data_IF_134511552264
#
_entry.id   IF_134511552264
#
_cell.length_a   1.000
_cell.length_b   1.000
_cell.length_c   1.000
_cell.angle_alpha   90.00
_cell.angle_beta   90.00
_cell.angle_gamma   90.00
#
_symmetry.space_group_name_H-M   'P 1'
#
loop_
_entity.id
_entity.type
_entity.pdbx_description
1 polymer ?
#
# COMPACT_ATOMS: atom_id res chain seq x y z
N UNK A 1 0.84 4.97 5.21
CA UNK A 1 1.12 4.75 3.96
C UNK A 1 -0.69 4.10 3.94
N UNK A 2 -1.21 3.51 2.44
CA UNK A 2 -2.66 2.82 2.46
C UNK A 2 -2.47 1.53 3.33
N UNK A 3 -3.14 0.68 3.62
CA UNK A 3 -3.46 -0.54 4.03
C UNK A 3 -2.74 -1.16 3.01
N UNK A 4 -2.63 -1.41 1.77
CA UNK A 4 -2.89 -2.19 1.10
C UNK A 4 -0.77 -2.48 0.72
N UNK A 5 -0.17 -1.47 1.39
CA UNK A 5 1.21 -1.15 1.41
C UNK A 5 1.71 -1.36 3.55
N UNK A 6 2.09 -2.60 3.26
CA UNK A 6 2.84 -2.80 4.43
C UNK A 6 4.40 -3.99 4.46
N UNK A 7 4.74 -4.28 5.44
CA UNK A 7 5.65 -5.08 5.23
C UNK A 7 6.73 -4.95 6.84
N UNK A 8 7.03 -6.41 7.13
CA UNK A 8 7.14 -6.48 8.55
C UNK A 8 7.53 -7.50 8.97
N UNK A 9 8.29 -7.97 10.00
CA UNK A 9 8.49 -9.39 10.87
C UNK A 9 7.44 -9.84 11.42
N UNK A 10 7.30 -11.51 11.21
CA UNK A 10 5.92 -11.42 12.09
C UNK A 10 6.10 -11.96 13.26
N UNK A 11 5.49 -11.41 14.56
CA UNK A 11 5.43 -11.46 15.81
C UNK A 11 4.99 -12.71 16.31
N UNK A 12 5.75 -13.46 17.18
CA UNK A 12 5.01 -14.58 17.89
C UNK A 12 4.24 -13.83 19.10
N UNK A 13 2.72 -14.19 18.87
CA UNK A 13 1.89 -14.00 19.87
C UNK A 13 1.60 -15.26 21.02
N UNK A 14 2.25 -14.40 22.29
CA UNK A 14 2.20 -15.39 23.49
C UNK A 14 0.69 -16.29 23.48
N UNK A 15 1.04 -17.10 23.45
CA UNK A 15 -0.78 -18.02 23.89
C UNK A 15 -1.58 -17.85 24.91
N UNK A 16 -1.47 -16.76 25.88
CA UNK A 16 -2.32 -16.09 26.53
C UNK A 16 -3.57 -14.82 26.40
N UNK A 17 -2.81 -14.71 24.70
CA UNK A 17 -3.78 -13.35 23.88
C UNK A 17 -4.68 -13.49 23.37
N UNK A 18 -5.94 -14.40 23.98
CA UNK A 18 -7.24 -14.62 22.92
C UNK A 18 -7.75 -13.39 22.39
N UNK A 19 -6.99 -12.88 21.13
CA UNK A 19 -8.33 -11.89 20.30
C UNK A 19 -9.37 -12.64 19.52
N UNK A 20 -10.27 -12.07 20.27
CA UNK A 20 -11.45 -12.82 19.40
C UNK A 20 -12.13 -13.69 18.32
N UNK A 21 -11.00 -15.03 18.13
CA UNK A 21 -12.14 -16.09 17.38
C UNK A 21 -12.87 -17.39 18.43
N UNK A 22 -14.28 -16.91 17.55
CA UNK A 22 -14.61 -17.72 18.24
C UNK A 22 -14.61 -19.33 17.88
N UNK A 23 -13.89 -20.58 18.43
CA UNK A 23 -14.04 -21.23 17.99
C UNK A 23 -15.36 -22.04 18.25
N UNK A 24 -15.53 -23.43 17.18
CA UNK A 24 -16.94 -23.83 16.89
C UNK A 24 -16.57 -25.44 18.24
N UNK A 25 -17.69 -25.85 18.32
CA UNK A 25 -17.29 -26.53 19.34
C UNK A 25 -17.50 -28.18 18.52
N UNK A 26 -16.29 -29.04 18.80
CA UNK A 26 -16.46 -30.59 19.39
C UNK A 26 -16.75 -31.06 20.51
N UNK A 27 -18.09 -31.17 20.58
CA UNK A 27 -18.75 -32.73 21.86
C UNK A 27 -17.99 -33.74 21.63
N UNK A 28 -17.52 -33.71 22.90
CA UNK A 28 -18.54 -34.43 23.96
C UNK A 28 -18.42 -36.12 23.74
N UNK A 29 -18.21 -36.97 24.37
CA UNK A 29 -17.60 -37.16 25.99
C UNK A 29 -16.74 -38.49 26.50
N UNK A 30 -16.16 -38.64 27.42
CA UNK A 30 -16.03 -39.46 28.45
C UNK A 30 -15.19 -40.03 29.76
N UNK A 31 -15.86 -39.52 30.71
CA UNK A 31 -15.06 -39.65 32.05
C UNK A 31 -13.47 -41.11 32.39
N UNK A 32 -13.14 -40.50 33.14
CA UNK A 32 -12.32 -41.67 33.98
C UNK A 32 -11.32 -40.79 34.63
N UNK A 33 -11.48 -41.17 35.97
CA UNK A 33 -10.26 -40.23 37.03
C UNK A 33 -9.29 -40.90 37.47
N UNK A 34 -8.32 -40.30 37.96
CA UNK A 34 -7.15 -40.01 39.41
C UNK A 34 -6.05 -40.93 38.73
N UNK A 35 -4.59 -39.99 38.51
CA UNK A 35 -3.63 -40.11 39.85
C UNK A 35 -2.46 -39.29 39.51
N UNK A 36 -2.19 -38.36 40.14
CA UNK A 36 -0.91 -37.89 40.36
C UNK A 36 0.37 -38.65 40.34
N UNK A 37 1.26 -38.58 39.58
CA UNK A 37 3.07 -38.66 39.44
C UNK A 37 4.07 -37.44 38.49
N UNK A 38 5.00 -36.82 39.13
CA UNK A 38 5.50 -36.11 38.69
C UNK A 38 6.13 -36.65 37.83
N UNK A 39 6.47 -36.57 36.77
CA UNK A 39 7.28 -36.58 35.68
C UNK A 39 8.07 -34.98 35.12
N UNK A 40 9.10 -34.80 35.52
CA UNK A 40 9.86 -33.40 35.07
C UNK A 40 10.56 -33.77 33.90
N UNK A 41 9.63 -34.00 32.84
CA UNK A 41 10.14 -33.97 31.48
C UNK A 41 10.75 -32.79 31.01
N UNK A 42 12.02 -32.56 31.15
CA UNK A 42 13.10 -31.44 30.76
C UNK A 42 13.06 -31.47 29.20
N UNK A 43 12.07 -31.72 28.39
CA UNK A 43 11.71 -30.90 26.72
C UNK A 43 12.68 -29.54 26.54
N UNK A 44 14.03 -30.05 26.34
CA UNK A 44 14.87 -29.51 25.57
C UNK A 44 14.21 -29.49 23.85
N UNK A 45 13.41 -28.86 24.13
CA UNK A 45 12.94 -28.62 22.37
C UNK A 45 13.83 -27.27 21.40
N UNK A 46 15.07 -28.47 21.02
CA UNK A 46 15.75 -27.72 20.47
C UNK A 46 15.20 -27.29 18.92
N UNK A 47 14.07 -26.69 19.05
CA UNK A 47 13.32 -26.02 17.84
C UNK A 47 13.89 -24.91 17.47
N UNK A 48 14.93 -25.33 16.42
CA UNK A 48 15.24 -24.22 16.04
C UNK A 48 14.78 -23.20 15.25
N UNK A 49 15.11 -21.71 16.05
CA UNK A 49 14.19 -20.16 16.08
C UNK A 49 13.92 -20.26 14.46
N UNK A 50 12.52 -19.86 13.81
CA UNK A 50 12.73 -20.01 12.73
C UNK A 50 13.51 -18.69 11.88
N UNK A 51 14.34 -19.09 10.83
CA UNK A 51 14.97 -18.00 10.37
C UNK A 51 14.07 -16.64 10.40
N UNK A 52 14.50 -15.45 10.48
CA UNK A 52 14.42 -13.99 10.25
C UNK A 52 13.49 -13.96 9.18
N UNK A 53 14.15 -14.22 7.92
CA UNK A 53 13.67 -14.15 6.67
C UNK A 53 12.47 -15.52 6.39
N UNK A 54 12.18 -16.41 7.06
CA UNK A 54 10.69 -17.56 7.23
C UNK A 54 9.49 -16.36 7.73
N UNK A 55 9.86 -15.11 8.42
CA UNK A 55 9.07 -14.74 9.09
C UNK A 55 8.66 -13.31 8.32
N UNK A 56 9.58 -12.79 7.23
CA UNK A 56 9.36 -11.83 6.93
C UNK A 56 8.18 -11.68 6.10
N UNK A 57 7.22 -11.10 6.05
CA UNK A 57 5.73 -10.26 5.08
C UNK A 57 5.94 -9.39 4.46
N UNK A 58 5.90 -9.38 3.47
CA UNK A 58 6.16 -7.62 2.19
C UNK A 58 4.45 -8.18 1.40
N UNK A 59 3.72 -7.10 1.64
CA UNK A 59 2.62 -7.08 1.09
C UNK A 59 2.16 -5.75 0.78
N UNK A 60 3.08 -5.20 -0.49
CA UNK A 60 3.20 -3.49 -1.29
C UNK A 60 2.64 -3.87 -2.42
N UNK A 61 1.35 -3.36 -2.79
CA UNK A 61 0.74 -2.91 -3.49
C UNK A 61 1.64 -2.33 -4.81
N UNK A 62 2.24 -1.28 -3.96
CA UNK A 62 3.24 -0.14 -5.12
C UNK A 62 3.79 -1.54 -6.27
N UNK A 63 5.04 -2.26 -5.53
CA UNK A 63 5.70 -3.02 -6.32
C UNK A 63 4.86 -3.54 -7.54
N UNK A 64 3.69 -3.48 -7.84
CA UNK A 64 3.00 -4.54 -8.92
C UNK A 64 3.21 -3.36 -10.12
N UNK A 65 2.78 -1.98 -9.71
CA UNK A 65 2.95 -0.90 -10.65
C UNK A 65 4.97 -0.96 -11.16
N UNK A 66 5.57 -1.35 -10.88
CA UNK A 66 6.74 -1.24 -11.27
C UNK A 66 7.17 -2.10 -12.15
N UNK A 67 8.22 -1.35 -13.43
CA UNK A 67 8.17 -2.56 -14.56
C UNK A 67 8.93 -4.23 -13.92
N UNK A 68 8.49 -5.28 -14.21
CA UNK A 68 8.82 -6.34 -14.42
C UNK A 68 11.03 -6.34 -14.85
N UNK A 69 10.54 -5.82 -15.68
CA UNK A 69 11.86 -5.25 -16.79
C UNK A 69 12.98 -5.09 -15.87
N UNK A 70 14.27 -5.35 -16.20
CA UNK A 70 15.46 -4.93 -15.27
C UNK A 70 15.26 -5.31 -13.68
N UNK A 71 14.36 -6.11 -13.20
CA UNK A 71 14.32 -6.47 -12.13
C UNK A 71 13.48 -5.88 -11.12
N UNK A 72 12.84 -4.70 -11.51
CA UNK A 72 12.55 -3.19 -10.90
C UNK A 72 11.92 -3.89 -9.29
N UNK A 73 11.10 -5.23 -9.66
CA UNK A 73 10.11 -5.35 -8.83
C UNK A 73 10.85 -6.03 -7.74
N UNK A 74 12.00 -7.42 -8.27
CA UNK A 74 12.75 -7.66 -7.09
C UNK A 74 13.23 -7.16 -6.00
N UNK A 75 14.45 -5.71 -7.04
CA UNK A 75 15.42 -5.61 -6.26
C UNK A 75 14.42 -4.13 -5.40
N UNK A 76 13.35 -3.62 -5.59
CA UNK A 76 12.35 -2.96 -4.46
C UNK A 76 12.26 -3.63 -3.52
N UNK A 77 12.11 -5.15 -3.37
CA UNK A 77 11.65 -5.90 -2.51
C UNK A 77 12.83 -5.98 -1.29
N UNK A 78 13.92 -6.32 -2.50
CA UNK A 78 15.16 -6.72 -1.61
C UNK A 78 16.02 -5.91 -1.12
N UNK A 79 15.53 -4.07 -1.54
CA UNK A 79 15.84 -2.98 -0.74
C UNK A 79 15.46 -2.86 0.51
N UNK A 80 13.90 -3.13 0.57
CA UNK A 80 13.13 -2.75 1.61
C UNK A 80 13.32 -3.85 3.00
N UNK A 81 13.16 -4.90 2.06
CA UNK A 81 13.18 -6.24 3.01
C UNK A 81 14.66 -6.15 3.89
N UNK A 82 15.85 -5.71 3.25
CA UNK A 82 16.91 -5.78 3.55
C UNK A 82 16.84 -4.80 4.43
N UNK A 83 16.51 -3.39 4.74
CA UNK A 83 15.80 -2.63 5.90
C UNK A 83 15.35 -3.23 6.65
N UNK A 84 14.22 -3.86 6.61
CA UNK A 84 13.49 -4.48 7.66
C UNK A 84 13.80 -5.13 8.31
N UNK A 85 14.70 -6.14 7.51
CA UNK A 85 15.57 -7.06 8.39
C UNK A 85 16.53 -6.70 8.98
N UNK A 86 17.58 -6.00 8.72
CA UNK A 86 19.03 -4.81 9.54
C UNK A 86 18.22 -4.02 10.51
N UNK A 87 17.27 -3.64 11.19
CA UNK A 87 16.05 -2.87 11.57
C UNK A 87 15.99 -4.21 13.48
N UNK A 88 15.38 -4.86 12.36
CA UNK A 88 14.83 -5.78 13.45
C UNK A 88 15.77 -6.61 13.91
N UNK A 89 16.99 -6.91 13.74
CA UNK A 89 18.33 -7.57 14.14
C UNK A 89 18.77 -6.36 15.39
N UNK A 90 18.91 -5.23 14.87
CA UNK A 90 19.31 -4.41 15.62
C UNK A 90 18.73 -4.22 16.71
N UNK A 91 17.04 -3.90 16.63
CA UNK A 91 16.12 -3.89 18.14
C UNK A 91 16.33 -5.52 18.93
N UNK A 92 16.60 -6.86 18.21
CA UNK A 92 16.47 -7.93 19.11
C UNK A 92 18.01 -7.66 19.75
N UNK A 93 19.28 -7.08 19.18
CA UNK A 93 20.12 -7.26 19.93
C UNK A 93 20.77 -6.11 21.07
N UNK A 94 19.59 -5.05 20.93
CA UNK A 94 19.90 -4.16 21.81
C UNK A 94 18.61 -4.43 22.92
N UNK A 95 17.30 -5.22 22.77
CA UNK A 95 16.83 -5.99 23.94
C UNK A 95 17.56 -6.53 24.42
N UNK A 96 18.48 -7.93 24.03
CA UNK A 96 19.32 -9.05 24.66
C UNK A 96 20.38 -7.81 25.25
N UNK A 97 20.92 -6.77 25.04
CA UNK A 97 21.82 -5.91 25.81
C UNK A 97 20.91 -5.68 26.86
N UNK A 98 19.93 -5.23 26.79
CA UNK A 98 18.72 -4.45 27.92
C UNK A 98 18.45 -5.48 29.07
N UNK A 99 18.20 -6.85 28.85
CA UNK A 99 17.66 -8.13 29.55
C UNK A 99 18.04 -8.17 31.02
N UNK A 100 17.47 -8.25 31.58
CA UNK A 100 17.94 -7.94 33.74
C UNK A 100 18.92 -9.16 33.55
N UNK A 101 20.47 -8.58 33.96
CA UNK A 101 21.51 -9.85 34.29
C UNK A 101 22.77 -9.00 33.76
N UNK A 102 22.50 -8.77 32.51
CA UNK A 102 24.26 -8.51 31.82
C UNK A 102 24.69 -6.89 31.64
N UNK A 103 23.39 -6.23 33.28
CA UNK A 103 24.84 -5.21 33.26
C UNK A 103 25.97 -5.07 34.43
N UNK A 104 26.98 -4.89 34.64
CA UNK A 104 27.45 -4.88 36.07
C UNK A 104 27.02 -4.51 37.04
N UNK A 105 26.92 -5.23 37.96
CA UNK A 105 26.39 -4.16 38.99
C UNK A 105 27.72 -3.54 39.19
N UNK A 106 27.62 -2.34 39.38
CA UNK A 106 27.89 -0.98 40.11
C UNK A 106 27.82 -0.79 41.49
N UNK A 107 28.22 -1.72 42.39
CA UNK A 107 27.64 -1.53 44.41
C UNK A 107 27.94 -0.15 44.56
N UNK A 108 27.39 0.47 44.17
CA UNK A 108 26.76 2.00 44.92
C UNK A 108 25.62 2.21 45.94
N UNK A 109 25.82 3.22 46.84
CA UNK A 109 24.75 3.08 48.27
C UNK A 109 24.09 4.03 48.14
N UNK A 110 23.27 3.66 49.06
CA UNK A 110 21.53 3.74 49.16
C UNK A 110 21.29 5.73 48.57
N UNK A 111 20.52 6.01 47.34
CA UNK A 111 19.50 6.88 47.91
C UNK A 111 18.97 7.09 46.80
N UNK A 112 17.74 6.84 46.60
CA UNK A 112 15.91 6.78 46.04
C UNK A 112 15.77 6.61 44.67
N UNK A 113 14.42 5.52 44.59
CA UNK A 113 13.76 5.38 43.13
C UNK A 113 13.64 6.45 42.16
N UNK A 114 14.33 6.33 41.19
CA UNK A 114 13.79 7.07 40.27
C UNK A 114 12.56 6.32 39.44
N UNK A 115 11.60 6.95 39.24
CA UNK A 115 10.47 6.02 38.42
C UNK A 115 11.10 5.98 36.83
N UNK A 116 10.76 4.89 36.43
CA UNK A 116 10.34 4.82 35.50
C UNK A 116 9.58 5.04 34.56
N UNK A 117 9.83 5.80 33.51
CA UNK A 117 8.57 6.98 32.90
C UNK A 117 8.23 5.20 32.07
N UNK A 118 6.99 4.24 31.97
CA UNK A 118 6.39 3.97 31.36
C UNK A 118 5.89 4.47 30.14
N UNK A 119 5.93 5.03 29.50
CA UNK A 119 5.29 5.83 28.69
C UNK A 119 6.37 5.95 27.35
N UNK A 120 5.35 5.23 26.25
CA UNK A 120 5.81 5.41 24.69
C UNK A 120 7.20 4.25 24.44
N UNK A 121 6.41 3.36 23.72
CA UNK A 121 7.51 2.78 22.67
C UNK A 121 8.45 3.48 21.42
N UNK A 122 9.31 4.74 22.34
CA UNK A 122 10.19 5.18 21.26
C UNK A 122 11.50 4.56 21.31
N UNK A 123 11.83 4.51 20.25
CA UNK A 123 13.14 3.72 19.64
C UNK A 123 14.72 3.78 20.66
N UNK A 124 15.08 2.61 21.12
CA UNK A 124 16.15 2.59 21.92
C UNK A 124 17.39 3.51 20.74
N UNK A 125 18.25 4.45 22.00
CA UNK A 125 18.44 5.50 20.61
C UNK A 125 19.91 4.83 20.03
N UNK A 126 20.35 3.41 20.48
CA UNK A 126 21.34 2.36 19.79
C UNK A 126 20.62 1.92 18.16
N UNK A 127 19.40 1.24 18.20
CA UNK A 127 18.63 1.08 17.17
C UNK A 127 18.59 2.28 16.25
N UNK A 128 18.21 3.85 16.64
CA UNK A 128 18.04 4.89 16.47
C UNK A 128 19.32 5.14 15.13
N UNK A 129 20.55 4.78 16.29
CA UNK A 129 22.24 5.34 15.63
C UNK A 129 22.12 4.27 14.71
N UNK A 130 21.75 2.97 14.97
CA UNK A 130 22.24 2.18 13.91
C UNK A 130 21.27 2.11 12.50
N UNK A 131 20.54 2.05 12.32
CA UNK A 131 19.24 2.34 11.03
C UNK A 131 20.22 3.85 10.72
N UNK A 132 20.67 5.13 11.28
CA UNK A 132 20.63 5.76 10.08
C UNK A 132 22.01 5.78 9.62
N UNK A 133 23.00 5.22 10.66
CA UNK A 133 24.33 4.42 9.74
C UNK A 133 23.88 3.78 9.40
N UNK A 134 22.96 2.63 8.72
CA UNK A 134 23.13 1.42 7.91
C UNK A 134 22.68 2.47 6.78
N UNK A 135 21.26 3.06 6.64
CA UNK A 135 20.88 3.52 5.56
C UNK A 135 22.26 4.86 4.99
N UNK A 136 22.69 5.77 5.65
CA UNK A 136 23.68 6.64 5.69
C UNK A 136 24.89 5.60 4.41
N UNK A 137 25.22 4.85 4.74
CA UNK A 137 26.66 4.11 4.75
C UNK A 137 26.27 2.70 3.70
N UNK A 138 25.36 1.68 4.21
CA UNK A 138 25.52 0.26 2.97
C UNK A 138 24.16 0.16 2.11
N UNK A 139 23.12 1.06 3.08
CA UNK A 139 21.66 0.83 1.68
C UNK A 139 22.12 1.39 0.75
N UNK A 140 22.90 2.99 1.02
CA UNK A 140 23.18 3.96 0.20
C UNK A 140 23.81 3.31 -1.13
N UNK A 141 24.72 2.68 -0.76
CA UNK A 141 25.73 2.12 -1.96
C UNK A 141 25.17 1.34 -2.70
N UNK A 142 24.24 -0.22 -1.91
CA UNK A 142 23.09 -0.83 -2.54
C UNK A 142 22.76 0.30 -3.62
N UNK A 143 21.73 1.20 -3.50
CA UNK A 143 21.03 1.73 -4.05
C UNK A 143 21.46 2.48 -4.76
N UNK A 144 22.35 2.86 -5.22
CA UNK A 144 22.91 3.69 -6.14
C UNK A 144 23.46 2.39 -6.93
N UNK A 145 23.79 1.81 -6.68
CA UNK A 145 24.18 0.23 -7.49
C UNK A 145 23.52 -0.20 -8.16
N UNK A 146 22.07 -0.09 -7.59
CA UNK A 146 20.78 -0.61 -8.50
C UNK A 146 20.28 -0.25 -9.62
N UNK A 147 19.88 0.86 -8.89
CA UNK A 147 19.76 2.28 -9.79
C UNK A 147 20.66 2.42 -11.08
N UNK A 148 21.86 2.97 -11.16
CA UNK A 148 23.09 2.37 -12.19
C UNK A 148 22.56 1.26 -13.19
N UNK A 149 22.08 0.07 -12.64
CA UNK A 149 21.67 -0.97 -13.25
C UNK A 149 20.55 -1.01 -13.54
N UNK A 150 19.64 -1.11 -13.20
CA UNK A 150 18.55 -0.53 -13.99
C UNK A 150 18.57 0.78 -15.11
N UNK A 151 18.75 1.77 -15.26
CA UNK A 151 19.31 3.09 -15.74
C UNK A 151 20.00 2.01 -16.73
N UNK A 152 21.16 1.33 -17.38
CA UNK A 152 22.22 0.74 -17.72
C UNK A 152 21.17 -0.50 -18.95
N UNK A 153 20.35 -0.48 -18.50
CA UNK A 153 19.42 -1.87 -19.01
C UNK A 153 17.91 -0.97 -19.47
N UNK A 154 17.41 0.39 -19.12
CA UNK A 154 16.16 0.99 -19.67
C UNK A 154 16.96 2.15 -20.48
N UNK A 155 17.93 2.67 -21.18
CA UNK A 155 18.54 3.54 -21.68
C UNK A 155 17.91 3.67 -23.26
N UNK A 156 16.89 2.71 -23.65
CA UNK A 156 16.23 2.49 -25.15
C UNK A 156 15.64 3.12 -25.39
N UNK A 157 14.47 3.57 -24.34
CA UNK A 157 13.31 4.20 -25.00
C UNK A 157 13.37 5.68 -23.93
N UNK A 158 13.49 7.29 -24.33
CA UNK A 158 12.75 7.84 -23.59
C UNK A 158 11.88 8.97 -24.41
N UNK A 159 10.98 8.62 -24.62
CA UNK A 159 10.08 9.45 -25.64
C UNK A 159 9.19 9.75 -23.70
N UNK A 160 9.13 11.44 -23.49
CA UNK A 160 8.35 12.22 -22.48
C UNK A 160 6.90 11.95 -22.43
N UNK A 161 6.61 11.93 -23.83
CA UNK A 161 5.00 12.62 -23.94
C UNK A 161 4.00 10.71 -23.88
N UNK A 162 5.01 10.05 -23.69
CA UNK A 162 4.13 8.84 -23.83
C UNK A 162 4.72 7.81 -22.75
N UNK A 163 3.43 6.65 -22.03
CA UNK A 163 4.05 5.91 -21.35
C UNK A 163 4.45 5.10 -22.12
N UNK A 164 5.31 4.53 -21.32
CA UNK A 164 6.31 3.11 -21.26
C UNK A 164 6.00 1.95 -21.34
N UNK A 165 5.66 1.80 -22.29
CA UNK A 165 5.49 -0.08 -22.67
C UNK A 165 5.64 -0.76 -21.38
N UNK A 166 7.03 -0.69 -20.81
CA UNK A 166 7.55 -1.22 -19.95
C UNK A 166 6.45 -1.50 -18.53
N UNK A 167 5.94 -0.09 -18.70
CA UNK A 167 5.03 -0.13 -16.82
C UNK A 167 3.29 -0.97 -17.08
N UNK A 168 3.57 -1.85 -16.12
CA UNK A 168 2.13 -2.37 -16.39
C UNK A 168 1.54 -1.60 -15.81
N UNK A 169 -0.09 -1.88 -17.17
CA UNK A 169 -1.68 -1.17 -16.93
C UNK A 169 -2.29 -1.74 -16.02
N UNK A 170 -2.61 -1.70 -14.85
CA UNK A 170 -2.91 -2.59 -13.48
C UNK A 170 -4.46 -1.55 -13.70
N UNK A 171 -5.48 -2.07 -12.52
CA UNK A 171 -6.66 -1.29 -12.95
C UNK A 171 -6.83 -0.58 -11.98
N UNK A 172 -6.17 0.35 -11.04
CA UNK A 172 -5.81 1.35 -10.42
C UNK A 172 -4.75 3.00 -11.18
N UNK A 173 -3.99 2.28 -12.47
CA UNK A 173 -3.23 3.01 -13.07
C UNK A 173 -3.81 4.28 -13.50
N UNK A 174 -3.08 5.46 -13.35
CA UNK A 174 -3.50 6.92 -14.15
C UNK A 174 -2.19 7.60 -14.02
N UNK A 175 -1.30 7.02 -13.48
CA UNK A 175 0.24 8.43 -13.34
C UNK A 175 1.01 7.56 -15.02
N UNK A 176 1.47 8.40 -16.19
CA UNK A 176 2.01 8.23 -16.94
C UNK A 176 3.51 8.16 -17.06
N UNK A 177 3.74 7.10 -16.59
CA UNK A 177 5.45 6.49 -16.07
C UNK A 177 6.04 5.89 -16.94
N UNK A 178 7.44 6.77 -17.54
CA UNK A 178 8.46 6.81 -18.53
C UNK A 178 9.72 6.50 -17.96
N UNK A 179 10.27 6.71 -16.82
CA UNK A 179 10.99 5.87 -16.23
C UNK A 179 10.82 5.49 -14.91
N UNK A 180 11.73 4.42 -15.39
CA UNK A 180 11.69 2.96 -14.49
C UNK A 180 12.38 3.23 -13.12
N UNK A 181 13.98 3.95 -13.76
CA UNK A 181 14.59 4.25 -12.37
C UNK A 181 14.20 5.10 -11.62
N UNK A 182 13.63 6.14 -11.95
CA UNK A 182 13.00 7.33 -11.32
C UNK A 182 12.00 6.95 -10.88
N UNK A 183 10.74 5.92 -11.04
CA UNK A 183 9.88 5.58 -10.47
C UNK A 183 10.40 4.33 -9.29
N UNK A 184 11.66 3.61 -9.58
CA UNK A 184 12.09 2.64 -8.77
C UNK A 184 12.32 3.52 -7.48
N UNK A 185 13.38 4.74 -7.58
CA UNK A 185 13.64 5.53 -6.65
C UNK A 185 12.58 6.43 -5.54
N UNK A 186 11.66 6.68 -6.27
CA UNK A 186 10.44 7.10 -5.43
C UNK A 186 9.91 6.01 -4.70
N UNK A 187 9.57 5.22 -5.09
CA UNK A 187 8.79 4.10 -4.79
C UNK A 187 9.79 3.40 -3.50
N UNK A 188 10.93 3.11 -3.45
CA UNK A 188 11.81 2.98 -2.75
C UNK A 188 11.80 3.76 -1.05
N UNK A 189 12.28 5.33 -1.68
CA UNK A 189 12.45 6.27 -0.58
C UNK A 189 11.33 6.93 0.07
N UNK A 190 9.77 5.83 -0.79
CA UNK A 190 8.68 6.60 0.06
C UNK A 190 7.91 5.29 0.63
N UNK A 191 9.01 4.09 1.01
CA UNK A 191 8.63 3.23 1.66
C UNK A 191 9.81 3.81 3.03
N UNK A 192 10.85 4.08 3.14
CA UNK A 192 11.98 3.93 3.59
C UNK A 192 11.34 5.21 4.42
N UNK A 193 10.84 6.27 4.19
CA UNK A 193 10.45 7.28 4.35
C UNK A 193 9.38 7.29 5.82
N UNK A 194 8.37 6.11 6.00
CA UNK A 194 8.04 6.12 6.54
C UNK A 194 8.62 6.02 8.11
N UNK A 195 9.85 5.24 8.52
CA UNK A 195 10.43 5.45 9.29
C UNK A 195 11.28 7.13 9.69
N UNK A 196 10.48 7.49 11.00
CA UNK A 196 10.95 9.14 10.96
C UNK A 196 12.51 9.16 11.65
N UNK A 197 12.80 7.78 12.33
CA UNK A 197 13.95 8.23 12.67
C UNK A 197 15.09 8.33 11.56
N UNK A 198 14.85 7.72 10.26
CA UNK A 198 15.95 8.15 9.16
C UNK A 198 15.07 9.10 8.21
N UNK A 199 14.80 10.16 8.37
CA UNK A 199 14.07 11.03 7.60
C UNK A 199 15.21 11.91 6.63
N UNK A 200 16.64 12.15 7.24
CA UNK A 200 17.17 12.76 6.63
C UNK A 200 18.12 12.48 5.67
N UNK A 201 18.64 11.16 6.21
CA UNK A 201 19.44 9.95 5.47
C UNK A 201 18.43 9.85 4.54
N UNK A 202 17.29 9.73 4.24
CA UNK A 202 16.76 9.36 3.16
C UNK A 202 16.11 10.61 1.90
N UNK A 203 15.97 12.08 2.77
CA UNK A 203 15.80 12.85 1.64
C UNK A 203 17.79 13.03 1.05
N UNK A 204 18.24 13.03 2.07
CA UNK A 204 19.86 13.03 1.39
C UNK A 204 20.10 11.81 0.10
N UNK A 205 19.77 10.41 0.50
CA UNK A 205 19.46 9.45 -0.49
C UNK A 205 18.65 9.91 -1.93
N UNK A 206 17.70 10.65 -1.90
CA UNK A 206 16.51 10.67 -2.72
C UNK A 206 17.38 11.64 -3.60
N UNK A 207 17.95 13.11 -2.77
CA UNK A 207 18.74 13.92 -3.85
C UNK A 207 19.64 12.87 -4.56
N UNK A 208 20.49 12.80 -3.92
CA UNK A 208 21.78 12.37 -4.80
C UNK A 208 21.57 11.11 -5.86
N UNK A 209 20.11 10.57 -5.56
CA UNK A 209 20.03 9.10 -6.50
C UNK A 209 18.98 10.21 -7.73
N UNK A 210 18.12 11.41 -7.48
CA UNK A 210 17.69 12.29 -8.31
C UNK A 210 18.54 12.75 -9.33
N UNK A 211 19.66 13.33 -8.63
CA UNK A 211 20.91 13.39 -9.50
C UNK A 211 21.77 12.94 -10.06
N UNK A 212 22.07 11.07 -9.90
CA UNK A 212 21.75 10.03 -10.81
C UNK A 212 21.01 9.86 -12.50
N UNK A 213 19.71 10.25 -11.94
CA UNK A 213 19.15 10.38 -13.49
C UNK A 213 18.70 11.48 -13.75
N UNK A 214 19.72 12.43 -13.38
CA UNK A 214 19.01 13.95 -14.19
C UNK A 214 18.40 14.58 -13.73
N UNK A 215 17.41 14.13 -12.69
CA UNK A 215 16.25 14.65 -11.99
C UNK A 215 15.93 15.45 -11.17
N UNK A 216 15.95 17.18 -11.05
CA UNK A 216 16.02 17.97 -10.21
C UNK A 216 15.28 17.47 -8.79
N UNK A 217 15.68 17.77 -8.31
CA UNK A 217 15.17 17.79 -6.45
C UNK A 217 13.32 18.41 -6.58
N UNK A 218 13.60 19.17 -7.14
CA UNK A 218 12.02 20.15 -6.98
C UNK A 218 10.98 20.07 -7.97
N UNK A 219 11.23 19.57 -9.45
CA UNK A 219 11.00 18.97 -10.39
C UNK A 219 9.63 18.63 -9.86
N UNK A 220 8.21 18.93 -10.98
CA UNK A 220 6.98 17.89 -10.36
C UNK A 220 7.44 16.54 -10.78
N UNK A 221 7.81 16.12 -11.58
CA UNK A 221 8.38 14.88 -11.97
C UNK A 221 9.28 13.92 -11.16
N UNK A 222 9.97 14.69 -9.78
CA UNK A 222 10.60 14.11 -8.56
C UNK A 222 9.56 13.87 -7.81
N UNK A 223 8.11 14.60 -7.64
CA UNK A 223 7.57 13.87 -6.53
C UNK A 223 6.96 12.57 -6.37
N UNK A 224 6.93 11.65 -5.24
CA UNK A 224 6.47 11.07 -5.23
C UNK A 224 4.56 11.14 -5.19
N UNK A 225 3.84 10.26 -6.08
CA UNK A 225 2.20 9.98 -6.58
C UNK A 225 2.12 9.01 -6.30
N UNK A 226 1.33 8.43 -5.69
CA UNK A 226 0.74 7.40 -5.40
C UNK A 226 0.10 6.33 -7.06
N UNK A 227 1.04 5.66 -7.76
CA UNK A 227 0.74 5.04 -8.85
C UNK A 227 -0.91 4.44 -9.15
N UNK A 228 -1.66 3.85 -8.09
CA UNK A 228 -2.61 3.14 -7.85
C UNK A 228 -3.92 4.30 -7.35
N UNK A 229 -4.85 4.28 -8.13
CA UNK A 229 -6.18 4.62 -7.90
C UNK A 229 -6.79 3.52 -7.20
N UNK A 230 -6.96 3.71 -5.57
CA UNK A 230 -8.30 3.11 -4.89
C UNK A 230 -9.39 3.03 -5.98
N UNK A 231 -10.66 2.19 -6.21
CA UNK A 231 -12.11 2.22 -6.06
C UNK A 231 -12.89 1.16 -5.18
N UNK A 232 -13.44 1.73 -4.35
CA UNK A 232 -14.05 0.68 -3.37
C UNK A 232 -15.79 0.38 -3.70
N UNK A 233 -16.28 -0.79 -3.56
CA UNK A 233 -17.73 -1.42 -3.98
C UNK A 233 -17.63 -1.49 -2.15
N UNK A 234 -18.86 -1.10 -1.97
CA UNK A 234 -19.05 -0.81 -0.53
C UNK A 234 -20.31 -1.79 -0.48
N UNK A 235 -20.09 -2.63 0.65
CA UNK A 235 -20.85 -3.96 1.22
C UNK A 235 -21.31 -4.78 0.44
N UNK A 236 -19.92 -5.19 -0.18
CA UNK A 236 -20.14 -6.55 -1.63
C UNK A 236 -20.36 -7.93 -0.45
N UNK A 237 -21.62 -8.63 -0.61
CA UNK A 237 -21.97 -9.39 0.13
C UNK A 237 -21.78 -11.09 -0.41
N UNK A 238 -20.69 -11.61 0.04
CA UNK A 238 -20.40 -13.25 -0.66
C UNK A 238 -21.66 -14.14 -0.72
N UNK A 239 -21.69 -14.88 -1.44
CA UNK A 239 -23.09 -15.68 -1.93
C UNK A 239 -23.17 -16.81 -1.43
N UNK A 240 -21.93 -17.20 -1.46
CA UNK A 240 -21.56 -18.49 -0.34
C UNK A 240 -21.83 -18.53 0.89
N UNK A 241 -20.70 -17.79 2.10
CA UNK A 241 -20.53 -17.40 3.01
C UNK A 241 -21.96 -15.95 3.89
N UNK A 242 -22.15 -15.60 3.13
CA UNK A 242 -22.85 -14.24 3.41
C UNK A 242 -21.71 -13.19 4.10
N UNK A 243 -20.49 -13.28 4.09
CA UNK A 243 -19.85 -12.25 4.35
C UNK A 243 -19.93 -10.98 3.57
N UNK A 244 -20.07 -9.84 4.39
CA UNK A 244 -19.90 -8.43 3.68
C UNK A 244 -19.06 -8.03 3.98
N UNK A 245 -17.86 -7.40 3.39
CA UNK A 245 -17.14 -6.47 3.10
C UNK A 245 -17.18 -5.36 1.96
N UNK A 246 -16.49 -4.37 2.02
CA UNK A 246 -16.07 -3.36 1.42
C UNK A 246 -14.78 -4.50 0.30
N UNK A 247 -15.52 -4.14 -1.06
CA UNK A 247 -13.86 -5.09 -1.90
C UNK A 247 -13.47 -3.78 -2.90
N UNK A 248 -12.50 -3.43 -2.42
CA UNK A 248 -11.11 -2.40 -3.26
C UNK A 248 -10.94 -3.51 -4.49
N UNK A 249 -11.53 -2.90 -5.85
CA UNK A 249 -11.44 -3.46 -6.90
C UNK A 249 -9.94 -3.60 -7.74
N UNK A 250 -9.10 -2.23 -7.10
CA UNK A 250 -7.94 -1.94 -7.46
C UNK A 250 -6.57 -2.54 -6.51
N UNK A 251 -6.95 -3.10 -4.90
CA UNK A 251 -6.03 -3.50 -4.76
C UNK A 251 -6.29 -4.67 -3.70
N UNK A 252 -7.25 -5.03 -3.83
CA UNK A 252 -7.76 -6.21 -3.35
C UNK A 252 -6.83 -7.79 -3.05
N UNK A 253 -6.20 -7.96 -2.03
CA UNK A 253 -5.55 -9.29 -2.31
C UNK A 253 -5.60 -10.34 -2.50
N UNK A 254 -6.88 -10.46 -2.27
CA UNK A 254 -8.10 -12.02 -2.56
C UNK A 254 -8.26 -12.28 -3.92
N UNK A 255 -7.20 -12.28 -5.06
CA UNK A 255 -7.41 -11.98 -6.39
C UNK A 255 -6.92 -13.76 -7.06
N UNK A 256 -7.84 -14.68 -8.00
CA UNK A 256 -7.60 -15.70 -8.20
C UNK A 256 -6.83 -15.24 -9.69
N UNK A 257 -5.57 -15.98 -9.69
CA UNK A 257 -4.78 -15.44 -10.49
C UNK A 257 -4.50 -16.44 -11.87
N UNK A 258 -5.39 -17.03 -12.47
CA UNK A 258 -5.36 -17.99 -13.17
C UNK A 258 -4.91 -17.46 -14.87
N UNK A 259 -3.74 -17.78 -15.51
CA UNK A 259 -3.62 -17.17 -16.45
C UNK A 259 -4.45 -17.48 -17.67
N UNK A 260 -4.95 -18.38 -17.78
CA UNK A 260 -6.43 -18.54 -18.61
C UNK A 260 -7.34 -18.10 -18.94
N UNK A 261 -8.03 -17.08 -17.88
CA UNK A 261 -9.15 -16.49 -17.68
C UNK A 261 -8.88 -14.88 -16.99
N UNK A 262 -10.11 -14.00 -17.22
CA UNK A 262 -9.51 -12.96 -16.66
C UNK A 262 -9.82 -13.05 -15.25
N UNK A 263 -8.87 -12.27 -14.21
CA UNK A 263 -8.95 -12.41 -12.53
C UNK A 263 -9.80 -12.58 -12.08
N UNK A 264 -10.32 -12.80 -10.89
CA UNK A 264 -11.19 -12.58 -10.11
C UNK A 264 -11.41 -12.86 -8.93
N UNK A 265 -12.01 -11.35 -8.05
CA UNK A 265 -12.23 -11.35 -7.05
C UNK A 265 -12.34 -12.72 -5.93
N UNK A 266 -11.66 -13.04 -4.82
CA UNK A 266 -12.08 -14.35 -3.98
C UNK A 266 -13.02 -13.22 -2.61
N UNK A 267 -13.53 -14.04 -2.02
CA UNK A 267 -13.94 -13.49 -0.53
C UNK A 267 -12.96 -14.15 0.64
N UNK A 268 -12.73 -13.18 1.01
CA UNK A 268 -11.68 -13.24 2.20
C UNK A 268 -11.98 -14.35 3.38
N UNK A 269 -13.38 -14.94 3.01
CA UNK A 269 -13.57 -15.60 4.21
C UNK A 269 -13.79 -16.68 3.79
N UNK A 270 -14.42 -17.51 2.48
CA UNK A 270 -14.76 -18.62 2.17
C UNK A 270 -14.06 -18.91 0.84
N UNK A 271 -12.84 -18.55 0.63
CA UNK A 271 -12.02 -18.13 -1.00
C UNK A 271 -13.08 -18.22 -2.01
N UNK A 272 -14.35 -18.27 -1.66
CA UNK A 272 -15.36 -18.53 -3.31
C UNK A 272 -14.85 -17.50 -4.30
N UNK A 273 -15.24 -17.16 -5.50
CA UNK A 273 -14.87 -16.47 -6.37
C UNK A 273 -16.23 -15.50 -6.13
N UNK A 274 -16.56 -14.20 -6.10
CA UNK A 274 -17.42 -13.48 -6.20
C UNK A 274 -17.69 -13.38 -7.98
N UNK A 275 -19.25 -13.13 -8.04
CA UNK A 275 -19.65 -13.31 -9.72
C UNK A 275 -19.51 -12.09 -9.94
N UNK A 276 -18.50 -12.21 -11.14
CA UNK A 276 -18.33 -10.78 -11.87
C UNK A 276 -19.20 -10.23 -12.74
N UNK A 277 -20.24 -10.92 -12.63
CA UNK A 277 -21.49 -9.79 -13.51
C UNK A 277 -22.30 -9.36 -12.79
N UNK A 278 -22.19 -9.24 -11.25
CA UNK A 278 -22.77 -8.71 -10.10
C UNK A 278 -21.79 -7.53 -9.79
N UNK A 279 -21.02 -7.78 -10.02
CA UNK A 279 -19.63 -6.76 -9.84
C UNK A 279 -19.52 -5.79 -10.94
N UNK A 280 -19.89 -5.98 -11.88
CA UNK A 280 -19.77 -5.59 -13.18
C UNK A 280 -21.29 -4.11 -12.74
N UNK A 281 -22.53 -4.87 -13.08
CA UNK A 281 -23.65 -4.29 -13.20
C UNK A 281 -23.61 -3.25 -11.56
N UNK A 282 -22.89 -3.72 -10.37
CA UNK A 282 -23.18 -2.33 -9.51
C UNK A 282 -21.66 -1.28 -10.35
N UNK A 283 -20.89 -1.72 -10.57
CA UNK A 283 -19.87 -0.82 -11.87
C UNK A 283 -20.60 0.71 -12.78
N UNK A 284 -21.57 -0.15 -13.39
CA UNK A 284 -22.52 0.14 -14.24
C UNK A 284 -23.67 1.17 -13.07
N UNK A 285 -24.01 0.87 -12.58
CA UNK A 285 -25.01 1.80 -11.45
C UNK A 285 -24.07 2.58 -10.49
N UNK A 286 -23.13 2.38 -10.39
CA UNK A 286 -21.92 3.53 -9.58
C UNK A 286 -21.64 4.48 -10.86
N UNK A 287 -21.35 4.56 -11.81
CA UNK A 287 -20.64 4.93 -12.96
C UNK A 287 -22.62 5.94 -13.30
N UNK A 288 -23.40 5.58 -13.30
CA UNK A 288 -24.65 5.84 -13.87
C UNK A 288 -25.36 7.02 -12.43
N UNK A 289 -24.94 6.32 -11.00
CA UNK A 289 -24.96 7.30 -9.94
C UNK A 289 -24.11 8.95 -10.12
N UNK A 290 -22.98 8.49 -10.41
CA UNK A 290 -22.07 9.65 -11.00
C UNK A 290 -22.38 10.75 -11.83
N UNK A 291 -23.20 10.13 -12.79
CA UNK A 291 -23.15 11.01 -14.28
C UNK A 291 -24.60 11.12 -13.79
N UNK A 292 -25.28 11.19 -12.74
CA UNK A 292 -26.33 12.05 -12.43
C UNK A 292 -26.31 12.59 -11.61
N UNK A 293 -25.46 12.62 -10.58
CA UNK A 293 -24.66 13.93 -9.63
C UNK A 293 -23.84 14.66 -10.69
N UNK A 294 -22.87 14.55 -11.51
CA UNK A 294 -22.90 15.47 -12.47
C UNK A 294 -23.46 16.26 -13.02
N UNK A 295 -24.73 15.88 -13.15
CA UNK A 295 -25.44 16.52 -14.13
C UNK A 295 -26.29 17.54 -13.24
N UNK A 296 -26.74 16.68 -12.24
CA UNK A 296 -27.52 17.78 -11.56
C UNK A 296 -27.12 18.55 -9.98
N UNK A 297 -25.59 18.66 -10.30
CA UNK A 297 -24.51 19.13 -9.75
C UNK A 297 -24.83 20.44 -9.09
N UNK A 298 -24.44 21.15 -8.13
CA UNK A 298 -25.16 22.68 -8.44
C UNK A 298 -23.99 23.21 -8.83
N UNK A 299 -24.26 24.66 -8.96
CA UNK A 299 -23.25 25.95 -9.54
C UNK A 299 -22.61 26.59 -8.93
N UNK A 300 -21.62 26.87 -8.24
CA UNK A 300 -21.02 27.88 -7.20
C UNK A 300 -20.54 29.37 -7.93
N UNK A 301 -21.31 30.56 -7.26
CA UNK A 301 -20.39 32.13 -7.85
C UNK A 301 -18.72 31.75 -7.62
N UNK A 302 -17.77 32.21 -8.09
CA UNK A 302 -16.47 32.57 -8.26
C UNK A 302 -15.99 33.36 -7.08
N UNK A 303 -17.09 34.76 -7.20
CA UNK A 303 -16.62 35.77 -5.95
C UNK A 303 -17.10 35.45 -5.02
N UNK A 304 -18.56 35.43 -4.57
CA UNK A 304 -19.33 35.26 -3.35
C UNK A 304 -19.34 34.15 -2.42
N UNK A 305 -19.08 33.12 -3.09
CA UNK A 305 -19.34 31.48 -3.48
C UNK A 305 -20.49 30.53 -2.86
N UNK A 306 -21.68 31.78 -3.41
CA UNK A 306 -23.22 31.46 -3.03
C UNK A 306 -23.54 30.46 -4.17
N UNK A 307 -24.63 29.79 -3.93
CA UNK A 307 -25.02 28.78 -4.97
C UNK A 307 -26.01 29.58 -5.75
N UNK A 308 -26.16 28.69 -7.03
CA UNK A 308 -27.11 28.93 -8.22
C UNK A 308 -28.58 28.65 -7.66
N UNK A 309 -29.42 29.54 -7.46
CA UNK A 309 -30.54 28.98 -6.47
C UNK A 309 -31.49 29.00 -8.19
N UNK A 310 -31.21 29.56 -9.37
CA UNK A 310 -32.37 29.94 -10.40
C UNK A 310 -31.48 29.37 -11.70
N UNK A 311 -32.54 28.97 -13.12
CA UNK A 311 -31.60 28.29 -13.23
C UNK A 311 -31.36 29.15 -14.61
N UNK A 312 -32.07 30.09 -15.03
CA UNK A 312 -31.89 31.34 -16.01
C UNK A 312 -30.30 31.94 -15.86
N UNK A 313 -30.68 32.84 -14.77
CA UNK A 313 -29.08 33.51 -14.87
C UNK A 313 -28.14 32.96 -15.08
N UNK A 314 -27.44 33.89 -16.17
CA UNK A 314 -25.70 33.33 -16.69
C UNK A 314 -24.78 34.02 -15.86
N UNK A 315 -25.01 34.48 -14.87
CA UNK A 315 -24.19 35.10 -13.80
C UNK A 315 -25.02 35.65 -12.37
N UNK A 316 -24.59 35.79 -11.87
CA UNK A 316 -24.46 35.67 -9.66
C UNK A 316 -25.31 37.35 -10.10
N UNK A 317 -25.72 37.60 -9.05
CA UNK A 317 -25.96 38.79 -8.48
C UNK A 317 -24.94 39.68 -8.32
N UNK A 318 -23.83 39.38 -8.08
CA UNK A 318 -22.63 39.90 -7.37
C UNK A 318 -21.41 40.11 -8.81
N UNK A 319 -22.48 40.05 -10.06
CA UNK A 319 -21.81 39.55 -11.23
C UNK A 319 -20.23 39.04 -11.38
N UNK A 320 -20.61 37.81 -10.94
CA UNK A 320 -19.24 36.74 -10.85
C UNK A 320 -20.02 35.66 -11.27
N UNK A 321 -19.29 35.19 -12.31
CA UNK A 321 -19.35 33.69 -12.82
C UNK A 321 -19.64 32.66 -12.13
N UNK A 322 -20.78 31.84 -12.76
CA UNK A 322 -20.83 30.18 -12.30
C UNK A 322 -19.71 29.52 -12.51
N UNK A 323 -19.24 29.05 -11.59
CA UNK A 323 -18.70 27.36 -12.18
C UNK A 323 -18.88 25.99 -11.31
N UNK A 324 -18.62 24.71 -11.96
CA UNK A 324 -18.88 23.40 -11.56
C UNK A 324 -18.56 23.37 -10.30
N UNK A 325 -19.55 22.20 -9.24
CA UNK A 325 -18.96 21.97 -8.21
C UNK A 325 -18.49 20.64 -8.29
N UNK A 326 -18.70 19.88 -9.00
CA UNK A 326 -17.60 18.75 -9.41
C UNK A 326 -17.20 18.71 -11.31
N UNK A 327 -16.55 19.18 -11.17
CA UNK A 327 -14.99 19.28 -12.49
C UNK A 327 -15.13 18.25 -13.38
N UNK A 328 -15.28 18.28 -14.53
CA UNK A 328 -15.17 17.87 -15.86
C UNK A 328 -13.95 16.64 -15.48
N UNK A 329 -12.80 17.56 -14.97
CA UNK A 329 -11.69 16.63 -14.84
C UNK A 329 -11.70 15.38 -14.27
N UNK A 330 -11.92 15.78 -12.92
CA UNK A 330 -12.17 14.55 -11.29
C UNK A 330 -13.08 14.02 -12.00
N UNK A 331 -14.53 13.59 -12.97
CA UNK A 331 -15.17 12.82 -13.43
C UNK A 331 -14.67 12.30 -14.60
N UNK A 332 -13.58 12.38 -15.62
CA UNK A 332 -13.15 11.78 -16.09
C UNK A 332 -11.73 10.86 -15.86
N UNK A 333 -11.20 11.36 -14.92
CA UNK A 333 -10.05 10.83 -13.97
C UNK A 333 -11.08 9.47 -13.47
N UNK A 334 -12.18 9.47 -13.27
CA UNK A 334 -12.70 8.53 -12.44
C UNK A 334 -13.20 7.32 -13.74
N UNK A 335 -13.80 7.87 -14.47
CA UNK A 335 -13.88 6.80 -15.73
C UNK A 335 -12.88 6.62 -16.27
N UNK A 336 -11.51 6.54 -16.15
CA UNK A 336 -10.19 6.13 -16.54
C UNK A 336 -10.03 5.09 -15.49
N UNK A 337 -10.62 5.06 -14.19
CA UNK A 337 -10.23 3.90 -13.57
C UNK A 337 -11.68 2.58 -13.56
N UNK A 338 -12.61 3.26 -13.91
CA UNK A 338 -13.52 2.21 -14.81
C UNK A 338 -13.07 1.23 -15.93
N UNK A 339 -12.59 2.08 -16.93
CA UNK A 339 -11.78 1.42 -17.89
C UNK A 339 -10.90 0.82 -17.74
N UNK A 340 -9.77 0.81 -17.23
CA UNK A 340 -8.76 0.53 -16.35
C UNK A 340 -9.57 -1.46 -15.71
N UNK A 341 -10.51 -1.24 -14.82
CA UNK A 341 -11.05 -1.81 -13.98
C UNK A 341 -11.65 -3.06 -15.32
N UNK A 342 -12.40 -2.64 -16.29
CA UNK A 342 -12.93 -3.09 -17.03
C UNK A 342 -12.40 -4.13 -18.00
N UNK A 343 -11.21 -3.03 -18.62
CA UNK A 343 -10.38 -4.01 -19.71
C UNK A 343 -9.20 -5.21 -18.74
N UNK A 344 -9.14 -5.04 -17.57
CA UNK A 344 -8.11 -6.17 -16.71
C UNK A 344 -8.93 -7.50 -16.60
N UNK A 345 -10.08 -7.06 -15.85
CA UNK A 345 -11.61 -8.38 -15.68
C UNK A 345 -12.45 -8.43 -16.41
N UNK A 346 -12.36 -7.89 -18.01
CA UNK A 346 -13.01 -8.72 -18.91
C UNK A 346 -14.40 -8.41 -19.00
N UNK A 347 -14.84 -7.04 -18.51
CA UNK A 347 -16.32 -6.46 -18.67
C UNK A 347 -16.81 -5.92 -19.88
N UNK A 348 -17.50 -6.74 -20.42
CA UNK A 348 -18.21 -5.99 -21.90
C UNK A 348 -18.95 -5.22 -21.76
N UNK A 349 -19.99 -5.22 -21.30
CA UNK A 349 -21.21 -4.15 -20.90
C UNK A 349 -20.83 -3.01 -20.17
N UNK A 350 -19.80 -3.17 -19.28
CA UNK A 350 -18.92 -2.18 -18.71
C UNK A 350 -18.37 -0.99 -19.73
N UNK A 351 -17.63 -1.88 -20.26
CA UNK A 351 -16.90 -1.20 -21.63
C UNK A 351 -17.64 -0.13 -22.58
N UNK A 352 -18.60 -0.80 -22.94
CA UNK A 352 -20.08 -0.43 -23.82
C UNK A 352 -20.12 0.78 -23.79
N UNK A 353 -20.66 0.49 -21.86
CA UNK A 353 -21.25 2.17 -21.52
C UNK A 353 -20.22 3.26 -21.39
N UNK A 354 -19.17 2.54 -20.82
CA UNK A 354 -18.19 3.66 -20.59
C UNK A 354 -17.57 4.07 -22.39
N UNK A 355 -17.76 3.54 -23.30
CA UNK A 355 -17.44 4.17 -24.75
C UNK A 355 -18.61 4.96 -24.96
N UNK A 356 -19.48 4.71 -25.45
CA UNK A 356 -20.75 5.26 -25.38
C UNK A 356 -21.32 6.37 -24.58
N UNK A 357 -20.50 6.67 -22.95
CA UNK A 357 -20.71 7.71 -22.34
C UNK A 357 -19.15 8.95 -23.07
N UNK A 358 -18.25 8.24 -23.76
CA UNK A 358 -16.93 9.21 -24.17
C UNK A 358 -17.64 9.78 -25.54
N UNK A 359 -18.05 8.97 -26.39
CA UNK A 359 -18.54 9.07 -27.73
C UNK A 359 -19.47 10.33 -27.97
N UNK A 360 -20.67 10.53 -26.96
CA UNK A 360 -21.35 11.28 -26.61
C UNK A 360 -20.96 12.64 -26.09
N UNK A 361 -19.75 12.44 -25.61
CA UNK A 361 -19.16 13.70 -24.97
C UNK A 361 -17.63 13.59 -25.69
N UNK A 362 -17.69 14.46 -26.52
CA UNK A 362 -16.11 14.58 -27.41
C UNK A 362 -15.56 15.63 -26.57
N UNK A 363 -15.93 17.03 -25.56
CA UNK A 363 -15.48 17.50 -24.92
C UNK A 363 -15.13 17.02 -23.67
N UNK A 364 -15.56 16.17 -23.44
CA UNK A 364 -14.61 15.50 -22.02
C UNK A 364 -13.59 14.84 -22.33
N UNK A 365 -13.45 14.04 -23.44
CA UNK A 365 -12.27 13.40 -24.24
C UNK A 365 -10.74 14.04 -24.18
N UNK A 366 -11.00 15.30 -24.12
CA UNK A 366 -9.40 16.13 -24.77
C UNK A 366 -9.10 17.13 -22.90
#
# INVERSE_FOLDING_TARGET
MDPSNYGGIKGKVPSGIHCGQRDSPKEGSTQGDEDDEDDEDEDEDGGQEPDVEDLLENNWNLVQFLPQAASCQTYFLMVVSAYIVAVHHSVQEELRRSAPGNTPVKRRGASQPSQEVQGAAAALPGVITFSQDYVANELTQNFFTITQKIQKKVTGSRNVAELSEMFPVLPGSHLLLNNPALEFIKCVCKVLSLDTNITNQVNKLNRDLLRLVDVGEFSAEAQFRDPCRSYVLPEVICHSCHFCRDLDLCKDPFVSQDGAMPPRWLCSNCQVAYDSSVIEMALVAALQKKLMAFTLQDLVCLKCRGVKETHMPTYCSCAGGFSLTIHTKVFMEQIGIFRNIAQHYGMSYLMETLEWLLEKNPQLGH
#
